data_IF_382145462523
#
_entry.id   IF_382145462523
#
_cell.length_a   1.000
_cell.length_b   1.000
_cell.length_c   1.000
_cell.angle_alpha   90.00
_cell.angle_beta   90.00
_cell.angle_gamma   90.00
#
_symmetry.space_group_name_H-M   'P 1'
#
loop_
_entity.id
_entity.type
_entity.pdbx_description
1 polymer ?
#
# COMPACT_ATOMS: atom_id res chain seq x y z
N UNK A 1 -4.48 -4.85 15.98
CA UNK A 1 -4.20 -3.23 16.07
C UNK A 1 -5.56 -2.32 16.05
N UNK A 2 -5.96 -2.07 14.55
CA UNK A 2 -6.84 -1.19 14.86
C UNK A 2 -8.16 -0.64 15.44
N UNK A 3 -8.93 -2.26 15.37
CA UNK A 3 -9.85 -2.41 16.76
C UNK A 3 -9.91 -1.91 18.08
N UNK A 4 -8.76 -2.09 18.36
CA UNK A 4 -8.24 -1.66 20.06
C UNK A 4 -8.06 -0.12 20.02
N UNK A 5 -7.74 0.45 19.09
CA UNK A 5 -7.35 2.04 19.34
C UNK A 5 -8.57 3.12 18.48
N UNK A 6 -9.35 2.27 17.31
CA UNK A 6 -10.55 3.72 17.20
C UNK A 6 -11.66 2.87 17.51
N UNK A 7 -12.72 3.89 17.45
CA UNK A 7 -13.85 3.50 18.08
C UNK A 7 -14.71 2.91 16.87
N UNK A 8 -15.73 2.14 17.34
CA UNK A 8 -16.49 1.38 16.34
C UNK A 8 -17.05 2.00 15.61
N UNK A 9 -17.49 2.80 15.66
CA UNK A 9 -18.15 4.23 14.42
C UNK A 9 -17.12 3.91 13.25
N UNK A 10 -15.89 4.32 13.39
CA UNK A 10 -15.29 4.49 12.40
C UNK A 10 -15.02 3.35 11.70
N UNK A 11 -15.46 1.71 12.02
CA UNK A 11 -15.54 0.61 11.26
C UNK A 11 -16.77 0.70 10.66
N UNK A 12 -17.91 1.17 11.06
CA UNK A 12 -19.06 0.88 10.46
C UNK A 12 -19.50 2.36 9.26
N UNK A 13 -18.59 3.56 9.44
CA UNK A 13 -18.55 4.08 8.78
C UNK A 13 -17.69 3.90 7.39
N UNK A 14 -16.74 3.05 7.67
CA UNK A 14 -15.74 2.74 6.62
C UNK A 14 -16.85 1.84 5.70
N UNK A 15 -17.12 2.49 4.65
CA UNK A 15 -17.91 1.71 3.74
C UNK A 15 -17.36 0.40 3.06
N UNK A 16 -18.02 0.23 1.90
CA UNK A 16 -17.19 -1.47 1.71
C UNK A 16 -15.41 -0.82 1.20
N UNK A 17 -14.60 -1.34 1.13
CA UNK A 17 -13.36 -1.45 0.43
C UNK A 17 -13.12 -0.93 -0.44
N UNK A 18 -12.11 -0.47 -0.55
CA UNK A 18 -11.69 0.06 -2.52
C UNK A 18 -11.40 -1.65 -3.56
N UNK A 19 -11.04 -2.42 -2.44
CA UNK A 19 -10.60 -3.50 -2.90
C UNK A 19 -11.95 -4.44 -3.10
N UNK A 20 -12.95 -4.40 -2.19
CA UNK A 20 -14.22 -4.90 -2.56
C UNK A 20 -14.81 -4.83 -3.86
N UNK A 21 -15.10 -3.41 -4.34
CA UNK A 21 -15.33 -2.43 -5.28
C UNK A 21 -14.74 -2.94 -5.84
N UNK A 22 -13.69 -2.95 -6.14
CA UNK A 22 -12.40 -3.18 -7.36
C UNK A 22 -12.87 -4.96 -8.18
N UNK A 23 -13.32 -5.78 -7.28
CA UNK A 23 -13.24 -7.10 -7.01
C UNK A 23 -15.12 -7.35 -7.82
N UNK A 24 -15.52 -6.70 -7.06
CA UNK A 24 -17.33 -6.88 -7.64
C UNK A 24 -17.84 -5.31 -8.21
N UNK A 25 -17.46 -5.30 -9.23
CA UNK A 25 -18.18 -3.84 -10.11
C UNK A 25 -19.59 -3.99 -10.20
N UNK A 26 -20.52 -2.87 -9.73
CA UNK A 26 -21.44 -2.90 -9.90
C UNK A 26 -22.73 -3.22 -11.25
N UNK A 27 -21.90 -3.85 -12.29
CA UNK A 27 -22.49 -4.32 -13.41
C UNK A 27 -22.14 -6.07 -13.53
N UNK A 28 -21.52 -6.56 -13.07
CA UNK A 28 -21.21 -7.92 -13.30
C UNK A 28 -20.01 -7.79 -14.52
N UNK A 29 -19.41 -6.49 -14.92
CA UNK A 29 -18.74 -6.63 -16.16
C UNK A 29 -17.13 -7.71 -15.64
N UNK A 30 -16.96 -8.43 -16.21
CA UNK A 30 -16.38 -9.51 -16.19
C UNK A 30 -14.65 -8.65 -16.41
N UNK A 31 -15.05 -7.61 -17.59
CA UNK A 31 -13.58 -6.89 -17.95
C UNK A 31 -12.97 -5.80 -16.81
N UNK A 32 -14.23 -5.11 -16.36
CA UNK A 32 -14.00 -4.24 -15.25
C UNK A 32 -13.24 -5.47 -14.05
N UNK A 33 -13.95 -6.45 -13.90
CA UNK A 33 -13.30 -7.50 -12.77
C UNK A 33 -12.10 -7.92 -13.06
N UNK A 34 -11.79 -8.09 -13.94
CA UNK A 34 -10.36 -8.73 -14.58
C UNK A 34 -9.12 -7.72 -13.91
N UNK A 35 -9.71 -6.40 -14.72
CA UNK A 35 -9.36 -5.64 -14.83
C UNK A 35 -8.27 -4.70 -12.74
N UNK A 36 -9.48 -5.03 -12.63
CA UNK A 36 -9.76 -4.95 -10.90
C UNK A 36 -8.73 -5.53 -9.70
N UNK A 37 -8.76 -6.90 -10.44
CA UNK A 37 -7.73 -7.79 -10.05
C UNK A 37 -6.02 -7.63 -10.41
N UNK A 38 -5.55 -7.26 -11.41
CA UNK A 38 -4.70 -7.09 -12.22
C UNK A 38 -3.84 -5.72 -11.69
N UNK A 39 -4.85 -4.72 -11.79
CA UNK A 39 -4.13 -3.50 -11.86
C UNK A 39 -3.32 -3.32 -10.87
N UNK A 40 -4.07 -3.40 -9.24
CA UNK A 40 -3.90 -3.26 -8.13
C UNK A 40 -2.30 -4.00 -7.67
N UNK A 41 -2.45 -5.45 -8.45
CA UNK A 41 -0.96 -6.44 -8.30
C UNK A 41 -0.08 -6.47 -8.67
N UNK A 42 -0.33 -5.70 -9.53
CA UNK A 42 0.87 -5.32 -11.07
C UNK A 42 1.10 -3.66 -11.32
N UNK A 43 0.44 -3.07 -11.54
CA UNK A 43 0.69 -1.70 -11.64
C UNK A 43 0.89 -0.81 -10.95
N UNK A 44 0.18 -1.02 -9.52
CA UNK A 44 0.42 -0.11 -8.51
C UNK A 44 1.31 -0.23 -7.79
N UNK A 45 2.57 -1.38 -7.18
CA UNK A 45 3.31 -2.13 -6.79
C UNK A 45 4.44 -1.01 -7.94
N UNK A 46 4.66 -1.32 -9.14
CA UNK A 46 5.38 -0.52 -9.35
C UNK A 46 5.54 0.96 -9.16
N UNK A 47 4.12 1.69 -9.76
CA UNK A 47 3.90 2.97 -9.44
C UNK A 47 4.42 3.76 -7.73
N UNK A 48 3.88 3.37 -6.90
CA UNK A 48 4.09 2.91 -5.60
C UNK A 48 5.58 3.26 -4.96
N UNK A 49 5.98 1.54 -5.90
CA UNK A 49 7.76 1.55 -5.27
C UNK A 49 8.86 2.48 -6.10
N UNK A 50 8.19 2.92 -7.49
CA UNK A 50 8.96 3.93 -7.99
C UNK A 50 9.13 5.37 -7.11
N UNK A 51 7.67 5.73 -6.81
CA UNK A 51 7.69 6.48 -5.80
C UNK A 51 7.96 7.23 -5.07
N UNK A 52 7.77 6.13 -4.28
CA UNK A 52 8.50 6.23 -2.55
C UNK A 52 9.56 5.44 -1.87
N UNK A 53 10.09 4.41 -2.87
CA UNK A 53 11.25 3.69 -2.76
C UNK A 53 12.90 4.11 -3.93
N UNK A 54 12.08 4.81 -5.16
CA UNK A 54 13.07 5.33 -5.93
C UNK A 54 12.98 6.73 -6.18
N UNK A 55 12.27 7.39 -5.34
CA UNK A 55 12.41 9.13 -5.30
C UNK A 55 11.79 9.30 -4.17
N UNK A 56 10.78 9.02 -3.79
CA UNK A 56 10.46 10.18 -2.15
C UNK A 56 11.50 9.57 -0.93
N UNK A 57 12.04 8.24 -0.43
CA UNK A 57 12.80 7.88 0.39
C UNK A 57 14.25 8.47 0.17
N UNK A 58 15.00 8.36 -1.40
CA UNK A 58 16.46 9.04 -1.05
C UNK A 58 16.35 10.54 -1.18
N UNK A 59 15.00 11.36 -1.42
CA UNK A 59 15.26 12.60 -1.68
C UNK A 59 15.20 13.11 -0.06
N UNK A 60 14.20 12.69 0.58
CA UNK A 60 14.14 12.20 2.37
C UNK A 60 15.22 12.62 2.85
N UNK A 61 16.23 11.58 2.39
CA UNK A 61 17.46 11.06 2.80
C UNK A 61 18.46 12.22 2.68
N UNK A 62 18.46 12.57 1.93
CA UNK A 62 19.40 14.28 2.11
C UNK A 62 19.39 15.25 2.89
N UNK A 63 17.52 15.51 3.54
CA UNK A 63 17.42 16.32 4.00
C UNK A 63 17.88 16.09 5.49
N UNK A 64 17.10 14.90 5.87
CA UNK A 64 16.50 14.69 7.25
C UNK A 64 17.23 12.98 7.77
N UNK A 65 18.25 12.59 7.22
CA UNK A 65 18.99 11.36 7.51
C UNK A 65 18.29 10.02 7.25
N UNK A 66 18.62 8.85 7.26
CA UNK A 66 17.69 7.57 6.91
C UNK A 66 16.78 7.10 8.07
N UNK A 67 16.80 7.56 9.36
CA UNK A 67 15.60 6.88 9.76
C UNK A 67 14.61 7.45 9.60
N UNK A 68 14.19 8.78 10.05
CA UNK A 68 13.39 9.96 9.64
C UNK A 68 12.77 9.94 8.30
N UNK A 69 13.60 9.23 6.98
CA UNK A 69 13.37 9.34 6.19
C UNK A 69 12.43 8.23 5.92
N UNK A 70 12.64 6.90 6.57
CA UNK A 70 12.00 5.90 6.12
C UNK A 70 11.24 5.73 7.24
N UNK A 71 10.46 6.45 8.35
CA UNK A 71 9.57 6.69 9.04
C UNK A 71 8.56 7.82 7.85
N UNK A 72 8.99 8.95 7.39
CA UNK A 72 8.13 9.85 6.87
C UNK A 72 7.61 8.99 5.50
N UNK A 73 8.49 8.60 4.44
CA UNK A 73 8.03 7.79 3.54
C UNK A 73 7.01 6.71 3.97
N UNK A 74 7.21 6.34 5.01
CA UNK A 74 6.15 5.23 5.15
C UNK A 74 4.54 5.51 5.90
N UNK A 75 4.99 6.21 6.57
CA UNK A 75 3.29 7.65 6.94
C UNK A 75 2.81 8.26 5.73
N UNK A 76 3.69 8.99 5.26
CA UNK A 76 3.24 9.08 3.61
C UNK A 76 2.45 8.28 2.71
N UNK A 77 3.19 7.23 2.76
CA UNK A 77 2.62 5.67 1.55
C UNK A 77 1.27 5.75 1.99
N UNK A 78 1.20 5.31 3.83
CA UNK A 78 -0.41 5.35 4.35
C UNK A 78 -0.96 6.26 3.89
N UNK A 79 -1.12 7.29 4.30
CA UNK A 79 -2.03 8.43 4.01
C UNK A 79 -2.39 8.77 2.68
N UNK A 80 -1.53 8.25 1.44
CA UNK A 80 -1.84 8.52 0.34
C UNK A 80 -3.29 7.05 -0.13
N UNK A 81 -3.53 6.40 0.33
CA UNK A 81 -4.52 5.05 0.63
C UNK A 81 -5.53 5.27 1.09
N UNK A 82 -6.07 6.84 1.61
CA UNK A 82 -7.09 7.31 2.02
C UNK A 82 -7.74 6.05 2.97
N UNK A 83 -7.06 5.53 3.82
CA UNK A 83 -8.03 4.72 4.61
C UNK A 83 -7.50 4.64 6.11
N UNK A 84 -8.37 5.44 6.65
CA UNK A 84 -8.51 5.38 7.89
C UNK A 84 -8.13 4.07 9.44
N UNK A 85 -8.76 2.97 8.89
CA UNK A 85 -9.00 1.41 8.72
C UNK A 85 -7.89 0.71 8.59
N UNK A 86 -7.00 0.85 7.33
CA UNK A 86 -6.35 0.93 6.96
C UNK A 86 -4.64 1.36 7.21
N UNK A 87 -4.60 2.64 8.43
CA UNK A 87 -3.52 3.63 8.23
C UNK A 87 -2.45 2.59 9.00
N UNK A 88 -2.72 2.06 9.81
CA UNK A 88 -1.64 1.79 10.87
C UNK A 88 -0.82 0.21 10.47
N UNK A 89 -1.72 -0.50 9.21
CA UNK A 89 -0.80 -1.84 8.86
C UNK A 89 -0.68 -1.27 7.76
N UNK A 90 -0.81 -0.37 6.70
CA UNK A 90 -0.34 0.46 6.15
C UNK A 90 1.03 1.13 6.23
N UNK A 91 1.01 1.93 7.28
CA UNK A 91 2.21 2.43 7.18
C UNK A 91 3.48 1.32 7.96
N UNK A 92 3.07 0.33 8.66
CA UNK A 92 4.06 -0.82 8.69
C UNK A 92 4.68 -1.17 7.70
N UNK A 93 3.68 -1.93 6.62
CA UNK A 93 4.09 -2.00 6.01
C UNK A 93 5.12 -0.93 4.61
N UNK A 94 4.95 -0.39 4.46
CA UNK A 94 5.37 1.03 4.31
C UNK A 94 6.87 1.13 4.94
N UNK A 95 6.87 0.78 5.89
CA UNK A 95 8.14 0.55 6.66
C UNK A 95 9.11 -0.54 6.32
N UNK A 96 8.38 -1.89 6.04
CA UNK A 96 9.05 -3.00 5.70
C UNK A 96 9.61 -3.00 4.42
N UNK A 97 8.47 -2.65 3.62
CA UNK A 97 9.15 -2.39 1.95
C UNK A 97 10.69 -0.79 1.66
N UNK A 98 10.58 0.26 2.61
CA UNK A 98 11.76 0.65 2.60
C UNK A 98 13.14 0.24 3.57
N UNK A 99 12.67 -0.79 4.27
CA UNK A 99 13.96 -1.10 5.02
C UNK A 99 14.32 -2.63 3.85
N UNK A 100 13.17 -2.90 3.43
CA UNK A 100 13.79 -3.84 1.96
C UNK A 100 14.56 -3.80 0.92
N UNK A 101 14.01 -2.44 0.53
CA UNK A 101 14.82 -1.56 -0.34
C UNK A 101 16.27 -1.35 0.18
N UNK A 102 16.48 -0.94 1.57
CA UNK A 102 17.41 0.45 1.98
C UNK A 102 18.35 -0.43 2.00
N UNK A 103 17.87 -2.22 2.33
CA UNK A 103 18.92 -3.51 2.26
C UNK A 103 19.51 -4.20 0.73
N UNK A 104 18.29 -4.20 0.12
CA UNK A 104 18.21 -4.74 -1.25
C UNK A 104 19.36 -4.29 -2.45
N UNK A 105 18.65 -2.35 -1.99
CA UNK A 105 19.11 -1.71 -3.34
C UNK A 105 18.49 -1.99 -4.91
N UNK A 106 17.35 -2.51 -4.87
CA UNK A 106 16.86 -3.40 -5.96
C UNK A 106 15.34 -3.15 -5.98
N UNK A 107 14.96 -1.81 -6.88
CA UNK A 107 13.42 -1.83 -6.92
C UNK A 107 12.77 -2.90 -6.98
N UNK A 108 13.41 -4.26 -8.06
CA UNK A 108 12.30 -5.23 -8.11
C UNK A 108 12.64 -6.75 -7.30
N UNK A 109 13.11 -5.95 -7.03
CA UNK A 109 12.70 -6.87 -5.41
C UNK A 109 11.98 -6.43 -4.60
N UNK A 110 11.75 -5.58 -4.21
CA UNK A 110 10.43 -4.35 -3.34
C UNK A 110 9.67 -4.77 -4.58
N UNK A 111 9.30 -4.08 -5.76
CA UNK A 111 8.00 -4.42 -6.57
C UNK A 111 7.96 -5.58 -6.66
N UNK A 112 7.99 -6.71 -6.39
CA UNK A 112 7.70 -7.86 -6.56
C UNK A 112 6.96 -8.39 -5.56
N UNK A 113 7.79 -8.25 -4.39
CA UNK A 113 7.29 -8.53 -3.00
C UNK A 113 5.55 -7.98 -2.43
N UNK A 114 5.44 -6.44 -2.94
CA UNK A 114 4.94 -5.80 -2.87
C UNK A 114 3.70 -6.14 -3.91
N UNK A 115 3.96 -6.40 -4.85
CA UNK A 115 2.96 -7.20 -5.49
C UNK A 115 2.42 -8.24 -5.37
N UNK A 116 2.78 -9.34 -5.22
CA UNK A 116 2.95 -10.62 -4.23
C UNK A 116 1.72 -10.53 -2.61
N UNK A 117 2.11 -9.29 -2.29
CA UNK A 117 1.44 -8.82 -1.20
C UNK A 117 -0.27 -9.02 -1.55
N UNK A 118 -0.26 -7.72 -2.55
CA UNK A 118 -1.30 -7.51 -2.83
C UNK A 118 -2.07 -8.58 -3.61
N UNK A 119 -1.36 -9.52 -4.45
CA UNK A 119 -1.99 -10.98 -4.76
C UNK A 119 -2.90 -11.43 -3.96
N UNK A 120 -1.83 -11.31 -2.64
CA UNK A 120 -2.67 -12.94 -2.23
C UNK A 120 -3.92 -12.18 -0.86
N UNK A 121 -3.88 -10.60 -0.97
CA UNK A 121 -5.45 -9.91 -0.33
C UNK A 121 -6.38 -9.76 -1.36
N UNK A 122 -5.70 -9.71 -2.60
CA UNK A 122 -7.19 -9.70 -3.68
C UNK A 122 -7.41 -11.27 -3.73
N UNK A 123 -6.55 -12.72 -3.61
CA UNK A 123 -6.74 -13.87 -4.37
C UNK A 123 -7.79 -14.37 -1.94
N UNK A 124 -7.46 -13.68 -1.39
CA UNK A 124 -8.30 -14.06 0.23
C UNK A 124 -9.39 -12.92 0.40
N UNK A 125 -9.76 -12.04 -0.71
CA UNK A 125 -11.24 -11.47 -0.15
C UNK A 125 -12.19 -11.75 -1.14
#
# INVERSE_FOLDING_TARGET
VNQAILPPIIFEAAGEGVVSQLISPDNNDLRASFLGYIAPCLSAPWFEEVLYRGYLLPALSLFVGFWPSVMLSSIVFSVHHVSLVGGIPLAVLGFVWAMLYSKCRNLWVTILIHGMWNSRVFVSS
#
